data_IF_944654145212
#
_entry.id   IF_944654145212
#
_cell.length_a   1.000
_cell.length_b   1.000
_cell.length_c   1.000
_cell.angle_alpha   90.00
_cell.angle_beta   90.00
_cell.angle_gamma   90.00
#
_symmetry.space_group_name_H-M   'P 1'
#
loop_
_entity.id
_entity.type
_entity.pdbx_description
1 polymer ?
#
# COMPACT_ATOMS: atom_id res chain seq x y z
N UNK A 1 -2.40 -10.06 -6.21
CA UNK A 1 -3.87 -11.07 -5.88
C UNK A 1 -4.64 -9.97 -5.77
N UNK A 2 -6.08 -10.85 -6.30
CA UNK A 2 -7.10 -9.71 -5.85
C UNK A 2 -8.00 -9.65 -4.59
N UNK A 3 -8.75 -8.83 -3.32
CA UNK A 3 -8.91 -8.39 -2.59
C UNK A 3 -9.56 -10.15 -1.88
N UNK A 4 -10.27 -10.71 -2.52
CA UNK A 4 -10.92 -12.06 -2.22
C UNK A 4 -12.16 -11.02 -1.57
N UNK A 5 -13.07 -11.80 -0.83
CA UNK A 5 -14.41 -11.18 -0.70
C UNK A 5 -14.28 -10.67 0.60
N UNK A 6 -15.18 -9.37 0.27
CA UNK A 6 -14.68 -8.16 1.19
C UNK A 6 -13.97 -7.66 1.84
N UNK A 7 -12.81 -8.15 0.76
CA UNK A 7 -11.52 -7.34 0.43
C UNK A 7 -9.98 -8.63 1.48
N UNK A 8 -11.30 -9.60 2.09
CA UNK A 8 -10.30 -10.48 3.04
C UNK A 8 -8.52 -10.47 3.09
N UNK A 9 -8.19 -10.78 1.85
CA UNK A 9 -6.93 -10.48 1.85
C UNK A 9 -6.05 -9.53 1.87
N UNK A 10 -6.62 -7.67 1.39
CA UNK A 10 -6.39 -6.75 1.38
C UNK A 10 -6.35 -6.51 3.05
N UNK A 11 -7.01 -6.68 3.57
CA UNK A 11 -7.57 -6.58 5.39
C UNK A 11 -6.65 -7.56 5.84
N UNK A 12 -5.70 -8.41 5.58
CA UNK A 12 -5.19 -9.48 5.68
C UNK A 12 -3.92 -9.00 5.79
N UNK A 13 -3.14 -8.37 4.49
CA UNK A 13 -1.60 -7.49 4.58
C UNK A 13 -1.78 -6.46 5.32
N UNK A 14 -3.04 -5.72 5.71
CA UNK A 14 -2.72 -4.64 6.44
C UNK A 14 -2.27 -5.16 7.72
N UNK A 15 -3.46 -5.97 8.23
CA UNK A 15 -3.09 -6.29 9.37
C UNK A 15 -1.76 -7.03 9.77
N UNK A 16 -0.70 -7.80 8.93
CA UNK A 16 0.22 -8.36 9.20
C UNK A 16 1.26 -7.29 9.62
N UNK A 17 0.96 -5.82 9.05
CA UNK A 17 1.97 -4.67 9.17
C UNK A 17 1.69 -4.12 10.63
N UNK A 18 0.37 -4.15 10.79
CA UNK A 18 0.02 -3.63 11.98
C UNK A 18 0.15 -4.49 13.38
N UNK A 19 0.17 -6.14 13.12
CA UNK A 19 1.55 -6.56 13.80
C UNK A 19 2.79 -6.40 13.69
N UNK A 20 3.59 -6.06 12.71
CA UNK A 20 4.84 -5.72 12.57
C UNK A 20 4.96 -4.68 13.44
N UNK A 21 4.05 -3.71 13.39
CA UNK A 21 4.37 -2.06 13.84
C UNK A 21 4.54 -2.72 15.78
N UNK A 22 3.36 -3.20 16.23
CA UNK A 22 2.67 -3.95 17.48
C UNK A 22 3.80 -4.39 17.90
N UNK A 23 5.02 -5.70 17.47
CA UNK A 23 6.09 -6.15 17.86
C UNK A 23 7.20 -5.51 18.30
N UNK A 24 7.21 -4.35 16.94
CA UNK A 24 8.56 -3.83 17.58
C UNK A 24 8.68 -2.21 17.53
N UNK A 25 7.59 -1.39 17.46
CA UNK A 25 7.43 -0.31 17.42
C UNK A 25 7.82 0.76 16.82
N UNK A 26 6.53 1.40 16.14
CA UNK A 26 6.31 2.63 15.18
C UNK A 26 7.46 2.97 14.88
N UNK A 27 8.57 3.73 16.03
CA UNK A 27 9.60 4.71 15.53
C UNK A 27 10.70 3.82 15.65
N UNK A 28 10.96 2.75 15.27
CA UNK A 28 11.92 1.62 15.28
C UNK A 28 11.85 1.31 13.64
N UNK A 29 10.95 1.80 13.22
CA UNK A 29 11.19 1.30 11.73
C UNK A 29 10.47 2.36 10.65
N UNK A 30 11.23 2.01 9.37
CA UNK A 30 10.94 2.70 7.74
C UNK A 30 9.71 1.65 7.27
N UNK A 31 8.29 2.35 6.99
CA UNK A 31 7.51 0.57 6.27
C UNK A 31 7.13 1.94 5.38
N UNK A 32 7.43 1.07 3.83
CA UNK A 32 6.82 1.27 2.55
C UNK A 32 5.95 0.39 1.94
N UNK A 33 4.89 0.69 1.63
CA UNK A 33 4.13 -0.08 0.97
C UNK A 33 4.11 -0.32 -0.56
N UNK A 34 4.81 -0.68 -1.45
CA UNK A 34 4.78 -0.79 -2.79
C UNK A 34 3.34 -1.01 -3.64
N UNK A 35 2.47 -0.88 -3.86
CA UNK A 35 1.15 -1.28 -4.35
C UNK A 35 1.81 -1.18 -5.81
N UNK A 36 1.57 -2.14 -6.69
CA UNK A 36 1.05 -2.54 -8.37
C UNK A 36 0.28 -3.13 -8.61
N UNK A 37 -0.10 -3.75 -9.71
CA UNK A 37 -0.84 -4.82 -10.18
C UNK A 37 -2.44 -4.49 -9.57
N UNK A 38 -2.77 -5.86 -9.26
CA UNK A 38 -3.87 -5.79 -8.33
C UNK A 38 -4.08 -5.08 -6.76
N UNK A 39 -2.85 -4.70 -6.65
CA UNK A 39 -2.37 -4.40 -4.99
C UNK A 39 -3.31 -3.17 -5.33
N UNK A 40 -3.47 -2.08 -6.45
CA UNK A 40 -4.00 -0.68 -5.91
C UNK A 40 -5.30 -0.96 -5.47
N UNK A 41 -5.82 -2.17 -5.62
CA UNK A 41 -7.32 -2.78 -4.95
C UNK A 41 -7.42 -2.17 -3.66
N UNK A 42 -6.47 -2.36 -3.12
CA UNK A 42 -6.15 -1.57 -1.67
C UNK A 42 -7.04 0.20 -1.44
N UNK A 43 -6.28 0.61 -2.59
CA UNK A 43 -6.79 2.21 -1.79
C UNK A 43 -8.19 2.06 -3.06
N UNK A 44 -8.05 1.43 -3.90
CA UNK A 44 -9.28 2.10 -4.86
C UNK A 44 -10.28 1.09 -4.16
N UNK A 45 -10.74 0.12 -3.18
CA UNK A 45 -11.71 -0.80 -2.97
C UNK A 45 -11.78 0.51 -1.18
N UNK A 46 -10.98 0.78 -0.93
CA UNK A 46 -10.85 1.66 0.32
C UNK A 46 -11.67 2.47 0.20
N UNK A 47 -12.11 3.24 -0.74
CA UNK A 47 -12.93 4.45 -0.96
C UNK A 47 -14.43 3.67 -0.75
N UNK A 48 -14.87 3.06 -0.86
CA UNK A 48 -16.57 1.94 -0.44
C UNK A 48 -16.72 1.17 0.72
N UNK A 49 -15.18 0.59 0.67
CA UNK A 49 -15.19 0.09 2.14
C UNK A 49 -14.81 0.31 3.32
N UNK A 50 -15.32 0.73 4.51
CA UNK A 50 -14.62 1.37 5.38
C UNK A 50 -14.39 0.75 6.52
N UNK A 51 -14.69 -0.74 6.34
CA UNK A 51 -13.56 -1.34 7.09
C UNK A 51 -11.94 -1.13 6.87
N UNK A 52 -11.78 -1.42 5.39
CA UNK A 52 -10.42 -1.54 4.67
C UNK A 52 -9.91 0.18 5.07
N UNK A 53 -11.08 1.07 4.73
CA UNK A 53 -10.46 2.22 4.83
C UNK A 53 -9.71 3.08 6.32
N UNK A 54 -10.39 2.47 7.33
CA UNK A 54 -10.05 2.43 8.73
C UNK A 54 -8.50 1.59 8.68
N UNK A 55 -8.42 0.81 8.30
CA UNK A 55 -6.69 -0.06 8.91
C UNK A 55 -6.27 0.97 7.51
N UNK A 56 -5.89 1.81 6.30
CA UNK A 56 -5.39 2.19 5.84
C UNK A 56 -4.99 3.60 6.52
N UNK A 57 -6.23 4.16 6.73
CA UNK A 57 -5.87 5.94 7.61
C UNK A 57 -5.40 5.75 8.63
N UNK A 58 -5.36 4.28 9.23
CA UNK A 58 -4.69 4.33 10.56
C UNK A 58 -3.14 3.93 10.56
N UNK A 59 -2.55 2.52 9.51
CA UNK A 59 -1.40 2.88 9.09
C UNK A 59 -0.65 4.26 8.36
N UNK A 60 -1.05 4.85 7.60
CA UNK A 60 -0.94 6.08 6.95
C UNK A 60 -0.45 7.07 8.50
N UNK A 61 -1.64 7.10 9.17
CA UNK A 61 -1.21 7.69 10.28
C UNK A 61 -0.26 7.34 11.71
N UNK A 62 0.13 5.99 11.25
CA UNK A 62 1.75 5.53 11.59
C UNK A 62 2.75 5.49 10.88
N UNK A 63 2.50 6.41 9.70
CA UNK A 63 4.25 7.20 9.22
C UNK A 63 4.32 5.78 8.63
N UNK A 64 3.32 5.06 7.95
CA UNK A 64 3.26 4.14 6.84
C UNK A 64 2.99 4.78 5.38
N UNK A 65 4.10 4.50 4.57
CA UNK A 65 4.40 4.97 3.33
C UNK A 65 3.51 4.26 2.54
N UNK A 66 2.98 4.68 1.28
CA UNK A 66 2.25 3.83 -0.03
C UNK A 66 2.40 4.21 -0.96
N UNK A 67 3.70 3.75 -1.35
CA UNK A 67 3.86 4.08 -2.97
C UNK A 67 2.84 3.41 -3.79
N UNK A 68 2.39 4.31 -5.37
CA UNK A 68 1.31 3.93 -6.13
C UNK A 68 2.62 3.89 -7.66
N UNK A 69 2.35 2.65 -8.08
CA UNK A 69 3.37 2.59 -8.95
C UNK A 69 2.27 3.22 -10.39
N UNK A 70 3.00 4.14 -10.99
CA UNK A 70 2.52 4.78 -11.92
C UNK A 70 2.32 4.00 -13.59
N UNK A 71 2.88 2.64 -13.74
CA UNK A 71 2.76 1.65 -15.00
C UNK A 71 1.55 1.14 -14.59
N UNK A 72 1.04 0.92 -13.10
CA UNK A 72 -0.39 0.31 -13.41
C UNK A 72 -1.32 1.95 -13.63
N UNK A 73 -1.13 2.94 -13.09
CA UNK A 73 -2.23 3.77 -12.98
C UNK A 73 -2.14 3.74 -14.48
N UNK A 74 -1.25 4.18 -15.46
CA UNK A 74 -1.37 3.96 -16.56
C UNK A 74 -2.17 3.35 -17.55
N UNK A 75 -1.45 1.56 -16.98
CA UNK A 75 -2.17 0.44 -17.73
C UNK A 75 -3.52 0.39 -17.70
N UNK A 76 -4.01 0.58 -16.70
CA UNK A 76 -5.14 0.12 -15.98
C UNK A 76 -6.21 1.56 -16.55
N UNK A 77 -5.60 2.51 -16.64
CA UNK A 77 -6.62 3.87 -16.72
C UNK A 77 -7.25 4.67 -15.76
N UNK A 78 -6.88 4.70 -14.48
CA UNK A 78 -7.35 4.79 -13.17
C UNK A 78 -6.38 6.41 -12.86
N UNK A 79 -7.16 7.17 -12.57
CA UNK A 79 -7.49 8.48 -11.58
C UNK A 79 -6.62 8.26 -10.37
N UNK A 80 -5.60 8.71 -10.40
CA UNK A 80 -5.28 8.59 -8.55
C UNK A 80 -6.05 9.35 -7.27
N UNK A 81 -5.94 10.46 -8.16
CA UNK A 81 -7.39 11.41 -7.09
C UNK A 81 -8.61 11.36 -7.10
N UNK A 82 -9.38 10.63 -8.15
CA UNK A 82 -10.81 10.28 -8.14
C UNK A 82 -10.91 8.92 -7.57
N UNK A 83 -10.00 7.84 -8.21
CA UNK A 83 -10.13 6.73 -7.95
C UNK A 83 -9.64 5.84 -6.78
N UNK A 84 -8.50 6.45 -6.36
CA UNK A 84 -7.96 6.24 -5.02
C UNK A 84 -7.85 6.74 -3.98
N UNK A 85 -7.81 5.98 -2.32
CA UNK A 85 -8.07 6.85 -1.24
C UNK A 85 -6.65 7.54 -0.85
N UNK A 86 -6.39 9.00 -0.98
CA UNK A 86 -6.30 9.80 -0.41
C UNK A 86 -4.28 9.33 -1.23
N UNK A 87 -4.16 9.69 -2.48
CA UNK A 87 -2.89 9.33 -3.00
C UNK A 87 -2.30 10.98 -3.77
N UNK A 88 -1.42 11.08 -3.12
CA UNK A 88 -0.82 12.50 -3.97
C UNK A 88 0.26 12.03 -4.79
N UNK A 89 0.81 13.08 -5.73
CA UNK A 89 1.87 13.24 -6.47
C UNK A 89 3.02 12.59 -5.76
N UNK A 90 3.92 12.74 -4.78
CA UNK A 90 4.74 12.00 -4.01
C UNK A 90 4.51 10.61 -3.64
N UNK A 91 3.56 10.12 -4.04
CA UNK A 91 3.38 8.77 -3.08
C UNK A 91 3.83 7.92 -4.75
N UNK A 92 3.75 8.69 -5.92
CA UNK A 92 3.63 7.56 -6.96
C UNK A 92 4.66 7.52 -7.92
N UNK A 93 5.34 6.06 -7.30
CA UNK A 93 6.97 5.69 -8.22
C UNK A 93 6.61 5.33 -10.11
N UNK A 94 7.51 5.63 -10.39
CA UNK A 94 7.48 5.01 -12.19
C UNK A 94 7.35 3.99 -12.33
N UNK A 95 7.72 2.97 -11.17
CA UNK A 95 7.55 1.05 -11.45
C UNK A 95 7.51 0.98 -10.06
N UNK A 96 6.58 -0.20 -9.79
CA UNK A 96 6.14 -0.61 -8.25
C UNK A 96 7.71 -1.67 -8.36
N UNK A 97 7.88 -2.56 -9.06
CA UNK A 97 8.90 -3.36 -9.18
C UNK A 97 10.17 -2.65 -8.96
N UNK A 98 10.62 -1.58 -9.90
CA UNK A 98 11.51 -1.07 -9.39
C UNK A 98 12.25 -0.61 -9.06
N UNK A 99 10.85 0.52 -7.76
CA UNK A 99 10.95 0.76 -6.57
C UNK A 99 11.51 -0.18 -5.51
N UNK A 100 10.50 -1.62 -5.32
CA UNK A 100 11.14 -3.16 -4.66
C UNK A 100 12.51 -2.98 -4.84
N UNK A 101 13.21 -2.92 -6.10
CA UNK A 101 14.65 -3.24 -6.00
C UNK A 101 14.94 -2.54 -5.33
N UNK A 102 14.91 -1.03 -5.52
CA UNK A 102 15.66 0.39 -5.08
C UNK A 102 15.80 0.30 -3.48
N UNK A 103 14.27 0.46 -3.01
CA UNK A 103 13.99 0.15 -1.65
C UNK A 103 15.04 -0.97 -0.86
N UNK A 104 15.56 -2.14 -1.54
CA UNK A 104 16.15 -3.62 -1.27
C UNK A 104 17.65 -3.13 -1.23
N UNK A 105 17.86 -2.55 -2.04
CA UNK A 105 19.77 -1.88 -2.49
C UNK A 105 19.59 -0.63 -1.12
N UNK A 106 18.60 -0.19 -0.70
CA UNK A 106 19.12 0.82 0.08
C UNK A 106 18.91 0.23 1.74
N UNK A 107 19.05 -1.79 1.66
CA UNK A 107 19.06 -1.98 2.74
C UNK A 107 17.25 -2.21 3.32
N UNK A 108 16.47 -2.28 2.95
CA UNK A 108 14.88 -2.60 3.12
C UNK A 108 14.52 -4.12 3.42
N UNK A 109 14.35 -4.39 4.01
CA UNK A 109 13.57 -6.13 3.93
C UNK A 109 12.52 -6.31 3.20
N UNK A 110 12.34 -7.29 2.27
CA UNK A 110 11.08 -7.22 1.30
C UNK A 110 10.51 -8.37 1.87
N UNK A 111 9.13 -7.83 2.13
CA UNK A 111 7.90 -8.57 2.76
C UNK A 111 6.88 -8.82 1.77
N UNK A 112 6.51 -9.94 1.35
CA UNK A 112 5.45 -10.39 0.55
C UNK A 112 4.53 -11.40 0.96
N UNK A 113 3.13 -10.37 1.66
CA UNK A 113 2.18 -11.32 2.14
C UNK A 113 1.71 -11.78 1.72
#
# INVERSE_FOLDING_TARGET
>A
YEGGDADKKYRGALRNIQNHINAVGAENMDIKVVLHGNGLGVLKNAKSNDKLKGQVVSLKSQNVKFNVCNNTLKGRKINYEQDLLEVFPEDIVPSGVAELSHLQQMGYTYIKP
#
